data_IF_406032550113
#
_entry.id   IF_406032550113
#
_cell.length_a   1.000
_cell.length_b   1.000
_cell.length_c   1.000
_cell.angle_alpha   90.00
_cell.angle_beta   90.00
_cell.angle_gamma   90.00
#
_symmetry.space_group_name_H-M   'P 1'
#
loop_
_entity.id
_entity.type
_entity.pdbx_description
1 polymer ?
#
# COMPACT_ATOMS: atom_id res chain seq x y z
N UNK A 1 45.74 5.81 29.27
CA UNK A 1 44.75 6.12 28.68
C UNK A 1 44.28 5.54 27.67
N UNK A 2 43.38 4.82 27.98
CA UNK A 2 42.38 3.95 27.03
C UNK A 2 41.34 4.80 26.41
N UNK A 3 41.40 5.41 25.05
CA UNK A 3 40.56 5.78 24.45
C UNK A 3 38.80 4.88 24.40
N UNK A 4 38.03 5.32 25.03
CA UNK A 4 36.53 4.47 25.18
C UNK A 4 35.89 5.24 23.58
N UNK A 5 35.68 4.05 22.69
CA UNK A 5 35.34 3.43 21.33
C UNK A 5 34.00 4.36 21.91
N UNK A 6 33.49 4.70 21.35
CA UNK A 6 31.76 5.28 21.58
C UNK A 6 31.29 4.83 20.46
N UNK A 7 30.82 3.75 20.75
CA UNK A 7 29.91 2.99 19.36
C UNK A 7 28.62 3.86 19.09
N UNK A 8 28.47 4.55 18.19
CA UNK A 8 27.16 5.47 18.10
C UNK A 8 26.21 4.70 17.57
N UNK A 9 25.36 5.19 18.75
CA UNK A 9 23.34 4.48 18.83
C UNK A 9 23.17 4.77 17.25
N UNK A 10 22.73 4.13 16.40
CA UNK A 10 22.47 4.36 15.45
C UNK A 10 20.87 4.94 14.96
N UNK A 11 20.93 5.67 14.72
CA UNK A 11 19.71 6.72 14.62
C UNK A 11 18.42 5.72 14.60
N UNK A 12 18.14 4.49 15.35
CA UNK A 12 16.78 3.47 15.42
C UNK A 12 15.70 5.04 15.16
N UNK A 13 14.94 4.85 14.01
CA UNK A 13 14.03 4.96 13.47
C UNK A 13 12.48 4.82 14.89
N UNK A 14 12.12 5.92 15.09
CA UNK A 14 11.25 5.72 16.41
C UNK A 14 10.28 4.97 15.52
N UNK A 15 9.12 4.25 16.03
CA UNK A 15 8.05 4.16 15.69
C UNK A 15 6.83 5.14 16.13
N UNK A 16 6.01 5.29 15.49
CA UNK A 16 5.03 6.17 16.22
C UNK A 16 4.20 5.77 17.12
N UNK A 17 4.01 6.42 18.20
CA UNK A 17 3.55 6.07 19.35
C UNK A 17 1.49 6.43 19.21
N UNK A 18 0.76 5.58 19.71
CA UNK A 18 -0.33 5.43 19.44
C UNK A 18 -0.87 4.22 20.55
N UNK A 19 -2.21 5.31 20.75
CA UNK A 19 -2.85 4.49 22.17
C UNK A 19 -4.35 3.63 21.45
N UNK A 20 -5.06 3.08 22.69
CA UNK A 20 -6.23 2.09 22.43
C UNK A 20 -7.18 3.43 22.10
N UNK A 21 -7.18 4.63 22.95
CA UNK A 21 -8.06 5.35 22.97
C UNK A 21 -7.76 6.62 21.55
N UNK A 22 -6.62 6.33 21.05
CA UNK A 22 -6.65 7.25 19.38
C UNK A 22 -7.55 5.97 18.32
N UNK A 23 -7.29 4.71 18.25
CA UNK A 23 -7.69 3.92 17.78
C UNK A 23 -9.04 4.08 18.09
N UNK A 24 -9.59 3.88 18.50
CA UNK A 24 -11.57 4.03 19.36
C UNK A 24 -11.67 5.43 18.62
N UNK A 25 -11.45 6.44 19.06
CA UNK A 25 -11.33 8.09 18.28
C UNK A 25 -11.97 7.72 17.06
N UNK A 26 -10.62 7.17 15.97
CA UNK A 26 -10.33 6.69 14.76
C UNK A 26 -11.61 5.81 14.09
N UNK A 27 -12.46 5.32 14.77
CA UNK A 27 -13.30 4.44 14.98
C UNK A 27 -13.03 2.95 14.06
N UNK A 28 -11.70 2.23 14.48
CA UNK A 28 -11.16 0.80 14.25
C UNK A 28 -11.94 0.32 14.52
N UNK A 29 -12.38 0.61 15.83
CA UNK A 29 -13.58 -0.80 16.72
C UNK A 29 -14.77 -1.07 15.77
N UNK A 30 -15.08 -0.65 14.91
CA UNK A 30 -16.22 -0.64 14.08
C UNK A 30 -16.19 -1.92 12.97
N UNK A 31 -16.49 -3.07 13.29
CA UNK A 31 -16.40 -4.01 12.36
C UNK A 31 -17.67 -4.27 11.29
N UNK A 32 -18.17 -5.57 10.32
CA UNK A 32 -18.91 -5.46 9.48
C UNK A 32 -20.58 -5.71 10.47
N UNK A 33 -21.43 -5.84 9.79
CA UNK A 33 -22.96 -5.92 10.35
C UNK A 33 -23.11 -7.61 10.56
N UNK A 34 -23.41 -8.53 11.76
CA UNK A 34 -23.68 -9.25 12.39
C UNK A 34 -23.96 -10.31 11.03
N UNK A 35 -24.67 -9.74 10.11
CA UNK A 35 -24.77 -10.72 8.98
C UNK A 35 -23.74 -11.11 7.70
N UNK A 36 -22.77 -10.38 8.17
CA UNK A 36 -21.88 -10.09 6.88
C UNK A 36 -20.66 -10.63 7.76
N UNK A 37 -20.38 -11.37 9.10
CA UNK A 37 -19.00 -11.98 9.48
C UNK A 37 -18.26 -12.83 8.86
N UNK A 38 -17.05 -12.70 9.38
CA UNK A 38 -16.70 -14.30 8.98
C UNK A 38 -16.03 -14.90 9.94
N UNK A 39 -16.59 -16.35 10.24
CA UNK A 39 -16.42 -16.82 11.39
C UNK A 39 -15.12 -17.21 12.01
N UNK A 40 -14.28 -17.16 11.30
CA UNK A 40 -12.70 -16.82 11.73
C UNK A 40 -12.49 -15.64 12.42
N UNK A 41 -13.08 -14.87 12.08
CA UNK A 41 -12.84 -13.28 13.09
C UNK A 41 -13.69 -13.39 14.40
N UNK A 42 -13.99 -14.54 14.61
CA UNK A 42 -14.87 -14.89 16.50
C UNK A 42 -14.01 -14.30 17.56
N UNK A 43 -12.86 -14.87 17.49
CA UNK A 43 -12.09 -14.68 18.39
C UNK A 43 -11.09 -12.91 18.37
N UNK A 44 -11.56 -12.21 17.29
CA UNK A 44 -10.87 -10.62 17.55
C UNK A 44 -12.22 -9.81 17.91
N UNK A 45 -13.57 -10.34 17.82
CA UNK A 45 -14.89 -10.00 18.15
C UNK A 45 -14.76 -9.79 19.69
N UNK A 46 -14.97 -8.16 20.25
CA UNK A 46 -15.57 -7.91 21.54
C UNK A 46 -17.14 -8.34 21.65
N UNK A 47 -17.29 -7.86 20.59
CA UNK A 47 -19.21 -8.13 21.20
C UNK A 47 -19.78 -7.65 19.81
N UNK A 48 -21.31 -7.28 19.82
CA UNK A 48 -21.88 -6.48 19.23
C UNK A 48 -22.76 -5.02 19.81
N UNK A 49 -23.32 -4.21 18.64
CA UNK A 49 -24.15 -3.13 19.33
C UNK A 49 -24.56 -2.86 17.84
N UNK A 50 -25.71 -2.79 18.19
CA UNK A 50 -27.06 -1.99 17.25
C UNK A 50 -26.92 -2.94 15.88
N UNK A 51 -26.45 -4.38 15.88
CA UNK A 51 -26.58 -5.32 14.74
C UNK A 51 -24.93 -5.21 14.11
N UNK A 52 -24.17 -4.57 14.85
CA UNK A 52 -22.66 -4.10 14.21
C UNK A 52 -21.94 -4.93 15.48
N UNK A 53 -20.71 -6.10 14.95
CA UNK A 53 -19.64 -6.06 15.45
C UNK A 53 -18.55 -5.19 16.06
N UNK A 54 -18.18 -5.37 17.31
CA UNK A 54 -17.05 -4.29 17.73
C UNK A 54 -15.83 -5.23 18.21
N UNK A 55 -14.70 -4.67 17.39
CA UNK A 55 -13.56 -5.59 17.25
C UNK A 55 -12.76 -5.18 18.47
N UNK A 56 -11.87 -6.43 19.19
CA UNK A 56 -11.56 -5.90 20.39
C UNK A 56 -9.76 -5.35 20.22
N UNK A 57 -10.05 -4.45 20.23
CA UNK A 57 -8.29 -3.16 20.53
C UNK A 57 -7.29 -4.02 21.21
N UNK A 58 -7.59 -4.25 22.54
CA UNK A 58 -6.72 -5.01 23.20
C UNK A 58 -5.97 -5.73 22.66
N UNK A 59 -6.93 -6.21 21.39
CA UNK A 59 -5.44 -7.36 20.73
C UNK A 59 -4.93 -6.76 19.65
N UNK A 60 -5.81 -5.89 19.19
CA UNK A 60 -5.71 -4.81 17.73
C UNK A 60 -4.15 -4.36 17.93
N UNK A 61 -3.85 -3.64 19.06
CA UNK A 61 -2.76 -3.00 19.92
C UNK A 61 -1.40 -3.62 19.67
N UNK A 62 -1.22 -4.88 20.02
CA UNK A 62 0.53 -4.88 20.31
C UNK A 62 -0.03 -6.27 18.41
N UNK A 63 -0.68 -6.29 17.82
CA UNK A 63 -0.75 -6.88 16.71
C UNK A 63 -0.02 -5.64 15.53
N UNK A 64 -0.69 -4.38 15.82
CA UNK A 64 -0.23 -3.64 15.18
C UNK A 64 1.10 -2.76 15.39
N UNK A 65 1.57 -2.86 16.29
CA UNK A 65 3.03 -2.56 16.60
C UNK A 65 3.65 -3.79 16.38
N UNK A 66 3.12 -5.32 16.33
CA UNK A 66 4.45 -5.89 15.96
C UNK A 66 4.34 -5.68 14.55
N UNK A 67 3.17 -5.72 13.58
CA UNK A 67 3.46 -4.99 11.84
C UNK A 67 4.17 -4.07 11.53
N UNK A 68 4.14 -3.10 12.58
CA UNK A 68 4.55 -1.62 12.56
C UNK A 68 6.69 -1.75 13.00
N UNK A 69 6.89 -2.88 13.97
CA UNK A 69 8.30 -3.30 13.97
C UNK A 69 8.77 -4.29 12.52
N UNK A 70 8.16 -4.80 11.56
CA UNK A 70 8.18 -5.95 10.75
C UNK A 70 8.48 -4.68 9.51
N UNK A 71 7.64 -3.94 9.22
CA UNK A 71 7.98 -2.62 8.70
C UNK A 71 9.18 -1.92 8.77
N UNK A 72 9.39 -1.30 10.15
CA UNK A 72 10.26 -0.56 10.10
C UNK A 72 12.32 -1.72 9.98
N UNK A 73 11.60 -2.87 10.12
CA UNK A 73 13.14 -3.40 9.67
C UNK A 73 13.06 -4.17 8.35
N UNK A 74 11.95 -4.04 7.92
CA UNK A 74 11.90 -4.20 6.36
C UNK A 74 12.40 -2.69 5.44
N UNK A 75 12.23 -1.50 5.81
CA UNK A 75 13.03 -0.16 5.10
C UNK A 75 13.96 0.10 5.61
N UNK A 76 15.01 -0.43 6.81
CA UNK A 76 16.31 -0.40 7.50
C UNK A 76 17.38 -1.27 6.97
N UNK A 77 16.75 -2.35 6.29
CA UNK A 77 17.21 -3.26 5.42
C UNK A 77 17.21 -2.85 3.66
N UNK A 78 16.86 -1.69 3.47
CA UNK A 78 16.70 -1.39 2.00
C UNK A 78 15.61 -1.87 2.21
N UNK A 79 14.43 -2.58 2.02
CA UNK A 79 13.44 -3.40 1.42
C UNK A 79 12.60 -2.50 0.94
N UNK A 80 11.70 -2.87 0.28
CA UNK A 80 10.55 -2.42 -0.72
C UNK A 80 9.18 -2.79 0.18
N UNK A 81 8.30 -1.78 0.45
CA UNK A 81 7.09 -1.80 1.04
C UNK A 81 5.80 -1.79 0.12
N UNK A 82 5.03 -2.46 -0.74
CA UNK A 82 4.04 -2.42 -1.36
C UNK A 82 2.72 -2.43 -0.68
N UNK A 83 2.15 -0.79 -0.78
CA UNK A 83 0.63 -0.40 -0.38
C UNK A 83 -0.16 -1.10 -1.21
N UNK A 84 -1.22 -1.52 -1.22
CA UNK A 84 -2.79 -2.07 -1.89
C UNK A 84 -3.74 -1.54 -1.32
N UNK A 85 -4.60 -0.88 -1.49
CA UNK A 85 -5.81 -0.58 -1.77
C UNK A 85 -6.70 -0.48 -2.46
N UNK A 86 -7.52 -1.09 -3.34
CA UNK A 86 -8.58 -0.58 -4.20
C UNK A 86 -9.52 -0.53 -3.82
N UNK A 87 -10.09 -0.29 -2.60
CA UNK A 87 -11.49 0.41 -2.09
C UNK A 87 -11.62 1.59 -1.93
N UNK A 88 -12.29 2.28 -2.65
CA UNK A 88 -12.63 4.00 -2.59
C UNK A 88 -12.23 4.33 -1.57
N UNK A 89 -12.79 4.22 -0.45
CA UNK A 89 -12.43 5.07 0.75
C UNK A 89 -11.09 4.76 1.18
N UNK A 90 -10.46 3.99 0.53
CA UNK A 90 -9.05 3.85 0.83
C UNK A 90 -7.88 4.22 0.01
N UNK A 91 -8.18 4.17 -0.94
CA UNK A 91 -7.42 4.76 -2.23
C UNK A 91 -6.82 6.24 -1.83
N UNK A 92 -7.18 7.26 -2.17
CA UNK A 92 -6.28 8.11 -2.11
C UNK A 92 -5.77 8.27 -0.83
N UNK A 93 -6.05 7.83 0.38
CA UNK A 93 -4.97 7.84 1.68
C UNK A 93 -3.72 6.75 1.44
N UNK A 94 -4.27 6.00 0.38
CA UNK A 94 -2.82 4.57 0.46
C UNK A 94 -1.83 5.62 -0.28
N UNK A 95 -2.05 5.55 -1.49
CA UNK A 95 -1.33 6.69 -2.35
C UNK A 95 -0.73 7.62 -1.64
N UNK A 96 -1.44 8.39 -0.97
CA UNK A 96 -0.62 9.90 0.01
C UNK A 96 0.18 9.43 0.51
N UNK A 97 0.11 7.91 1.49
CA UNK A 97 0.89 8.03 2.19
C UNK A 97 2.43 7.16 1.56
N UNK A 98 1.79 6.23 0.64
CA UNK A 98 3.25 5.64 0.31
C UNK A 98 3.77 6.95 -0.63
N UNK A 99 3.03 7.93 -1.08
CA UNK A 99 3.85 9.02 -1.54
C UNK A 99 5.04 9.43 -0.39
N UNK A 100 4.48 10.11 0.27
CA UNK A 100 4.98 10.62 1.56
C UNK A 100 6.07 9.53 2.38
N UNK A 101 6.16 8.84 2.07
CA UNK A 101 7.31 7.64 2.53
C UNK A 101 8.32 6.93 1.35
N UNK A 102 8.11 7.63 0.13
CA UNK A 102 8.43 6.90 -1.04
C UNK A 102 8.43 5.29 -1.24
N UNK A 103 7.77 5.14 -0.75
CA UNK A 103 7.78 3.93 -1.55
C UNK A 103 6.28 3.37 -1.95
N UNK A 104 5.58 1.87 -2.78
CA UNK A 104 5.36 1.73 -4.09
C UNK A 104 3.84 1.78 -3.51
N UNK A 105 2.78 1.89 -4.33
CA UNK A 105 1.62 1.41 -3.97
C UNK A 105 0.85 1.20 -5.35
N UNK A 106 -1.00 0.44 -5.16
CA UNK A 106 -1.93 -0.48 -6.13
C UNK A 106 -3.44 -0.01 -5.44
N UNK A 107 -3.35 1.44 -5.74
CA UNK A 107 -5.09 1.97 -5.58
C UNK A 107 -5.74 1.79 -6.37
N UNK A 108 -5.70 1.83 -7.61
CA UNK A 108 -7.38 1.62 -8.48
C UNK A 108 -7.33 -0.21 -9.07
N UNK A 109 -6.61 -1.18 -9.64
CA UNK A 109 -6.95 -2.25 -9.11
C UNK A 109 -5.63 -3.25 -9.20
N UNK A 110 -5.77 -4.21 -8.49
CA UNK A 110 -4.91 -5.31 -7.99
C UNK A 110 -5.01 -6.13 -9.28
N UNK A 111 -3.27 -6.47 -10.19
CA UNK A 111 -3.49 -7.06 -11.12
C UNK A 111 -3.14 -8.66 -11.07
N UNK A 112 -3.73 -9.33 -11.56
CA UNK A 112 -3.24 -10.63 -11.38
C UNK A 112 -2.05 -10.90 -11.84
N UNK A 113 -1.10 -11.60 -11.12
CA UNK A 113 0.39 -11.86 -11.44
C UNK A 113 1.17 -11.01 -11.57
N UNK A 114 0.40 -9.85 -10.51
CA UNK A 114 1.84 -8.50 -9.53
C UNK A 114 3.12 -9.68 -9.24
N UNK A 115 2.96 -10.31 -8.62
CA UNK A 115 4.04 -10.93 -7.53
C UNK A 115 4.08 -12.81 -8.42
N UNK A 116 3.74 -12.69 -9.17
CA UNK A 116 4.16 -14.35 -9.58
C UNK A 116 4.44 -14.04 -11.05
N UNK A 117 3.66 -13.22 -11.95
CA UNK A 117 4.37 -12.77 -13.32
C UNK A 117 4.90 -11.58 -13.57
N UNK A 118 6.34 -10.86 -12.86
CA UNK A 118 6.67 -9.53 -12.77
C UNK A 118 7.08 -9.28 -13.92
N UNK A 119 7.96 -9.95 -14.76
CA UNK A 119 8.17 -9.98 -15.79
C UNK A 119 6.96 -9.36 -17.18
N UNK A 120 5.87 -9.98 -17.27
CA UNK A 120 4.66 -9.44 -17.92
C UNK A 120 4.56 -7.48 -17.60
N UNK A 121 4.42 -7.80 -15.89
CA UNK A 121 3.87 -6.19 -15.23
C UNK A 121 5.32 -5.39 -15.88
N UNK A 122 6.64 -5.73 -16.07
CA UNK A 122 7.41 -4.69 -16.17
C UNK A 122 7.51 -4.28 -17.66
N UNK A 123 6.76 -5.42 -18.52
CA UNK A 123 7.03 -5.20 -19.99
C UNK A 123 5.58 -3.97 -20.39
N UNK A 124 4.67 -3.92 -19.22
CA UNK A 124 3.28 -3.24 -19.36
C UNK A 124 4.42 -1.65 -18.56
N UNK A 125 4.69 -1.31 -17.10
CA UNK A 125 5.55 -0.51 -16.88
C UNK A 125 6.45 -0.06 -17.94
N UNK A 126 7.10 -0.85 -19.20
CA UNK A 126 7.75 -0.04 -20.06
C UNK A 126 7.60 0.26 -21.26
N UNK A 127 6.50 -0.18 -21.05
CA UNK A 127 5.00 0.63 -22.52
C UNK A 127 4.38 1.83 -21.72
N UNK A 128 4.32 1.89 -20.60
CA UNK A 128 3.75 3.46 -20.11
C UNK A 128 5.20 4.31 -19.83
N UNK A 129 5.70 4.06 -19.40
CA UNK A 129 7.86 5.07 -19.59
C UNK A 129 7.41 5.22 -21.19
N UNK A 130 7.79 4.12 -22.03
CA UNK A 130 7.63 4.49 -23.57
C UNK A 130 6.58 5.46 -24.18
N UNK A 131 5.41 5.27 -23.70
CA UNK A 131 3.97 6.31 -23.33
C UNK A 131 4.68 8.03 -23.40
N UNK A 132 5.27 7.73 -21.92
CA UNK A 132 5.23 9.20 -21.16
C UNK A 132 6.37 10.38 -22.34
N UNK A 133 7.28 9.00 -22.23
CA UNK A 133 8.78 9.63 -23.41
C UNK A 133 8.20 10.41 -24.76
N UNK A 134 7.36 9.21 -25.73
CA UNK A 134 6.43 10.03 -27.06
C UNK A 134 6.09 11.03 -26.98
N UNK A 135 4.86 11.12 -25.55
CA UNK A 135 3.89 12.34 -25.37
C UNK A 135 5.05 13.74 -24.83
N UNK A 136 6.27 13.07 -23.93
CA UNK A 136 7.01 14.03 -23.55
C UNK A 136 7.75 15.13 -25.31
N UNK A 137 7.89 14.72 -26.29
CA UNK A 137 8.94 14.60 -26.91
C UNK A 137 8.13 15.67 -28.27
N UNK A 138 6.97 15.42 -28.12
CA UNK A 138 5.83 16.24 -28.76
C UNK A 138 5.33 15.63 -30.17
N UNK A 139 4.05 15.73 -30.31
CA UNK A 139 3.53 14.66 -30.95
C UNK A 139 3.41 15.03 -32.72
N UNK A 140 4.53 15.58 -33.08
CA UNK A 140 4.75 16.14 -34.50
C UNK A 140 4.63 14.95 -35.68
N UNK A 141 3.67 15.39 -36.21
CA UNK A 141 3.72 14.17 -37.65
C UNK A 141 2.54 12.95 -37.09
N UNK A 142 1.63 13.13 -35.61
CA UNK A 142 0.71 12.28 -35.45
C UNK A 142 -0.57 12.91 -35.85
N UNK A 143 -1.63 11.93 -35.90
CA UNK A 143 -3.09 12.40 -36.29
C UNK A 143 -3.38 12.47 -34.69
N UNK A 144 -4.77 13.58 -35.01
CA UNK A 144 -5.45 13.91 -33.23
C UNK A 144 -5.93 12.78 -32.78
N UNK A 145 -6.72 11.72 -34.21
CA UNK A 145 -6.73 10.31 -33.56
C UNK A 145 -5.80 9.25 -32.58
N UNK A 146 -4.98 9.22 -33.05
CA UNK A 146 -3.44 8.71 -32.90
C UNK A 146 -3.22 9.37 -31.27
N UNK A 147 -2.60 10.57 -30.80
CA UNK A 147 -3.00 10.85 -29.82
C UNK A 147 -3.72 10.96 -28.93
N UNK A 148 -5.11 11.09 -29.07
CA UNK A 148 -5.85 10.93 -28.73
C UNK A 148 -6.09 9.19 -28.13
N UNK A 149 -5.52 8.06 -28.83
CA UNK A 149 -5.86 6.83 -28.43
C UNK A 149 -4.52 6.69 -27.40
N UNK A 150 -3.10 7.36 -27.90
CA UNK A 150 -2.21 6.67 -26.87
C UNK A 150 -2.49 8.06 -25.20
N UNK A 151 -3.19 8.86 -25.07
CA UNK A 151 -3.27 9.42 -23.96
C UNK A 151 -4.64 8.56 -23.41
N UNK A 152 -5.23 8.12 -23.99
CA UNK A 152 -6.14 6.91 -23.36
C UNK A 152 -5.78 6.15 -22.90
N UNK A 153 -4.27 5.17 -23.61
CA UNK A 153 -4.00 4.08 -22.78
C UNK A 153 -3.17 4.20 -22.00
N UNK A 154 -2.07 5.84 -22.52
CA UNK A 154 -1.40 6.05 -20.70
C UNK A 154 -1.94 6.17 -19.98
N UNK A 155 -3.04 7.02 -19.88
CA UNK A 155 -3.95 7.29 -18.45
C UNK A 155 -4.67 5.84 -17.85
N UNK A 156 -4.91 5.13 -18.62
CA UNK A 156 -5.36 3.72 -18.18
C UNK A 156 -3.84 3.07 -17.36
N UNK A 157 -3.03 3.45 -18.30
CA UNK A 157 -1.79 2.67 -17.45
C UNK A 157 -1.34 2.87 -16.51
N UNK A 158 -1.63 4.55 -16.29
CA UNK A 158 -1.12 5.69 -15.40
C UNK A 158 -1.85 4.81 -14.32
N UNK A 159 -3.08 5.24 -14.22
CA UNK A 159 -4.19 4.48 -13.21
C UNK A 159 -3.64 3.30 -12.25
N UNK A 160 -3.43 2.40 -13.21
CA UNK A 160 -3.02 1.08 -12.71
C UNK A 160 -1.82 0.70 -12.29
N UNK A 161 -0.50 1.21 -12.82
CA UNK A 161 0.76 1.18 -12.96
C UNK A 161 1.67 2.59 -12.19
N UNK A 162 1.34 3.10 -12.05
CA UNK A 162 1.97 4.61 -12.13
C UNK A 162 2.36 4.11 -10.23
N UNK A 163 1.70 4.07 -9.49
CA UNK A 163 2.34 3.52 -8.17
C UNK A 163 3.46 2.83 -8.04
N UNK A 164 3.64 1.64 -9.01
CA UNK A 164 4.87 0.94 -9.22
C UNK A 164 5.94 0.86 -10.33
N UNK A 165 5.80 2.22 -10.81
CA UNK A 165 6.47 2.18 -12.45
C UNK A 165 8.58 2.38 -11.71
N UNK A 166 8.67 2.47 -10.64
CA UNK A 166 9.90 2.75 -10.22
C UNK A 166 10.27 1.76 -8.68
N UNK A 167 9.22 0.45 -8.98
CA UNK A 167 9.65 -0.76 -7.50
C UNK A 167 10.65 -1.27 -8.46
N UNK A 168 10.85 -1.55 -10.01
CA UNK A 168 12.29 -2.64 -10.19
C UNK A 168 12.10 -3.74 -10.01
N UNK A 169 10.78 -4.36 -9.35
CA UNK A 169 11.16 -5.65 -8.89
C UNK A 169 9.84 -6.38 -7.86
N UNK A 170 9.62 -7.63 -7.23
CA UNK A 170 8.73 -7.64 -5.92
C UNK A 170 9.01 -7.46 -5.35
N UNK A 171 8.02 -6.61 -4.57
CA UNK A 171 8.29 -6.06 -3.26
C UNK A 171 9.04 -7.14 -2.27
N UNK A 172 9.54 -6.63 -1.37
CA UNK A 172 9.87 -7.42 0.13
C UNK A 172 8.99 -7.71 1.46
N UNK A 173 7.49 -6.37 1.52
CA UNK A 173 7.03 -6.67 1.96
C UNK A 173 5.24 -6.05 1.53
N UNK A 174 4.20 -6.89 1.63
CA UNK A 174 3.07 -5.83 0.86
C UNK A 174 2.03 -5.52 2.36
N UNK A 175 1.41 -4.48 2.54
CA UNK A 175 0.34 -3.78 3.27
C UNK A 175 -0.86 -3.94 2.22
N UNK A 176 -1.59 -4.65 2.94
CA UNK A 176 -3.30 -5.08 1.87
C UNK A 176 -4.30 -4.09 3.18
N UNK A 177 -4.85 -3.33 2.44
CA UNK A 177 -6.22 -2.57 3.33
C UNK A 177 -7.57 -3.62 2.66
N UNK A 178 -8.28 -3.73 3.51
CA UNK A 178 -9.69 -4.94 3.16
C UNK A 178 -9.43 -5.98 2.31
N UNK A 179 -8.81 -7.25 3.35
CA UNK A 179 -8.14 -8.35 2.36
C UNK A 179 -9.08 -9.21 1.39
N UNK A 180 -10.57 -8.39 2.29
CA UNK A 180 -12.00 -9.58 1.07
C UNK A 180 -12.05 -9.10 -0.02
N UNK A 181 -11.87 -8.09 -0.49
CA UNK A 181 -11.63 -7.22 -1.46
C UNK A 181 -10.86 -7.27 -2.22
N UNK A 182 -9.72 -8.04 -1.71
CA UNK A 182 -7.91 -8.07 -2.56
C UNK A 182 -7.67 -9.37 -2.77
N UNK A 183 -8.82 -10.02 -2.46
CA UNK A 183 -8.49 -11.98 -2.13
C UNK A 183 -8.68 -11.98 -3.72
#
# INVERSE_FOLDING_TARGET
>A
MAAEIQTGKGNEMALPEFTLRQLLEAGVHFGHQTQRWNPRMEEFIYGERNGIHIMDLTQTVPMLDAALNVARETVARGGRILFVGTKRQASTAIAEAAEKCAQYYMNHRWLGGTLTNWQTVSQSINRLKALDEKMAVGSEGLTKKERLGMEREQSKLQASLGGITQMGGVPDLLFVIDVKKEA
#
